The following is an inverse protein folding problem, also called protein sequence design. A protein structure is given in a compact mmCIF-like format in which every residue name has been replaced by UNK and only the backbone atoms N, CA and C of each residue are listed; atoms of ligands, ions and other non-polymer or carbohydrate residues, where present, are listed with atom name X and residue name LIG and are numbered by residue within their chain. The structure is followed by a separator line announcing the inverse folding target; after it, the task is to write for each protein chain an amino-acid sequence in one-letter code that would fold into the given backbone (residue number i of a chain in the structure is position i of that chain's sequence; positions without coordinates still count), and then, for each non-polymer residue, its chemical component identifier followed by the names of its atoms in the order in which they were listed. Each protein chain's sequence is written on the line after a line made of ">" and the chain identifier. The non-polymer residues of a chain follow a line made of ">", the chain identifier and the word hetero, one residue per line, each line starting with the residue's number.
data_IF_225860628345
#
_entry.id   IF_225860628345
#
_cell.length_a   1.000
_cell.length_b   1.000
_cell.length_c   1.000
_cell.angle_alpha   90.00
_cell.angle_beta   90.00
_cell.angle_gamma   90.00
#
_symmetry.space_group_name_H-M   'P 1'
#
loop_
_entity.id
_entity.type
_entity.pdbx_description
1 polymer ?
#
# COMPACT_ATOMS: atom_id res chain seq x y z
N UNK A 1 3.41 3.11 2.08
CA UNK A 1 3.60 1.73 0.81
C UNK A 1 5.16 1.22 -0.09
N UNK A 2 5.73 2.54 -0.58
CA UNK A 2 6.78 2.39 -1.03
C UNK A 2 7.89 2.41 -0.17
N UNK A 3 7.44 2.09 1.33
CA UNK A 3 8.86 2.03 2.49
C UNK A 3 8.75 0.61 3.11
N UNK A 4 7.71 -0.06 2.70
CA UNK A 4 7.17 -1.12 2.57
C UNK A 4 8.04 -2.21 1.91
N UNK A 5 7.66 -2.01 0.67
CA UNK A 5 7.95 -2.60 -0.11
C UNK A 5 9.76 -2.25 0.24
N UNK A 6 9.82 -1.94 -0.18
CA UNK A 6 11.62 -1.46 0.11
C UNK A 6 12.37 -2.18 1.10
N UNK A 7 11.43 -2.18 2.34
CA UNK A 7 12.12 -3.27 3.42
C UNK A 7 11.98 -5.01 3.17
N UNK A 8 10.95 -5.07 2.51
CA UNK A 8 10.80 -6.17 2.08
C UNK A 8 12.04 -7.00 0.99
N UNK A 9 12.26 -5.76 -0.29
CA UNK A 9 13.24 -6.49 -0.96
C UNK A 9 14.77 -6.15 -0.63
N UNK A 10 15.19 -5.77 0.75
CA UNK A 10 16.53 -6.29 1.01
C UNK A 10 16.83 -7.34 1.57
N UNK A 11 17.00 -8.32 1.28
CA UNK A 11 17.82 -9.71 1.36
C UNK A 11 18.49 -9.86 0.08
N UNK A 12 19.67 -9.74 0.26
CA UNK A 12 20.45 -10.36 -0.68
C UNK A 12 21.03 -11.91 -0.87
N UNK A 13 21.46 -12.61 -1.32
CA UNK A 13 21.04 -14.09 -1.51
C UNK A 13 22.57 -14.80 -0.65
N UNK A 14 23.35 -14.05 0.04
CA UNK A 14 24.84 -14.20 0.34
C UNK A 14 24.52 -14.57 1.97
N UNK A 15 24.41 -13.97 2.93
CA UNK A 15 23.80 -14.12 4.63
C UNK A 15 22.63 -14.13 5.19
N UNK A 16 22.15 -14.74 5.81
CA UNK A 16 20.81 -14.75 6.49
C UNK A 16 21.28 -14.37 7.58
N UNK A 17 21.39 -12.80 7.65
CA UNK A 17 21.46 -11.90 8.94
C UNK A 17 19.98 -11.88 9.24
N UNK A 18 19.88 -12.38 10.72
CA UNK A 18 18.54 -12.80 11.62
C UNK A 18 18.00 -10.86 11.47
N UNK A 19 18.69 -10.11 11.46
CA UNK A 19 18.20 -8.67 11.44
C UNK A 19 17.60 -8.01 10.74
N UNK A 20 17.64 -8.35 9.00
CA UNK A 20 17.57 -8.00 7.98
C UNK A 20 16.25 -8.36 7.31
N UNK A 21 15.12 -7.68 7.37
CA UNK A 21 13.89 -7.92 7.15
C UNK A 21 13.68 -8.82 5.55
N UNK A 22 12.31 -9.60 5.91
CA UNK A 22 12.35 -10.59 4.66
C UNK A 22 12.46 -11.74 4.47
N UNK A 23 12.58 -12.66 5.73
CA UNK A 23 12.26 -14.08 5.50
C UNK A 23 11.36 -14.23 7.28
N UNK A 24 10.72 -15.35 7.17
CA UNK A 24 9.60 -16.07 8.08
C UNK A 24 10.10 -17.31 8.40
N UNK A 25 10.79 -17.42 9.71
CA UNK A 25 11.26 -18.59 10.09
C UNK A 25 10.13 -18.99 10.84
N UNK A 26 10.17 -20.35 11.06
CA UNK A 26 9.13 -21.29 11.78
C UNK A 26 9.98 -22.75 12.53
N UNK A 27 9.65 -22.59 13.29
CA UNK A 27 10.79 -24.48 14.34
C UNK A 27 9.13 -24.91 14.37
N UNK A 28 8.93 -25.56 13.67
CA UNK A 28 7.97 -26.83 13.66
C UNK A 28 8.65 -27.96 13.69
N UNK A 29 7.95 -29.08 14.48
CA UNK A 29 8.73 -30.41 14.95
C UNK A 29 10.10 -30.97 14.20
N UNK A 30 11.11 -30.17 15.20
CA UNK A 30 12.05 -30.34 14.55
C UNK A 30 12.75 -30.08 13.38
N UNK A 31 11.76 -29.62 12.74
CA UNK A 31 12.34 -28.70 11.10
C UNK A 31 12.48 -27.35 11.08
N UNK A 32 13.64 -26.61 10.74
CA UNK A 32 13.76 -25.33 10.74
C UNK A 32 13.75 -25.18 9.04
N UNK A 33 12.52 -24.02 9.14
CA UNK A 33 11.96 -24.20 7.97
C UNK A 33 12.01 -22.43 7.89
N UNK A 34 12.46 -21.76 7.05
CA UNK A 34 12.94 -20.47 6.70
C UNK A 34 12.08 -19.91 5.35
N UNK A 35 11.44 -19.40 5.24
CA UNK A 35 10.94 -18.55 4.27
C UNK A 35 11.86 -17.22 3.48
N UNK A 36 11.82 -17.07 2.66
CA UNK A 36 12.80 -16.47 2.04
C UNK A 36 11.96 -15.19 1.03
N UNK A 37 11.25 -13.93 1.43
CA UNK A 37 10.55 -13.23 0.69
C UNK A 37 11.12 -12.69 -0.48
N UNK A 38 11.24 -12.32 -1.81
CA UNK A 38 12.16 -11.21 -2.45
C UNK A 38 10.98 -10.93 -3.64
N UNK A 39 11.38 -10.16 -4.34
CA UNK A 39 10.70 -9.00 -5.31
C UNK A 39 9.21 -9.11 -5.22
N UNK A 40 8.71 -8.14 -4.05
CA UNK A 40 7.56 -7.58 -3.73
C UNK A 40 6.93 -6.75 -4.88
N UNK A 41 5.53 -7.09 -5.43
CA UNK A 41 5.21 -6.21 -7.11
C UNK A 41 4.20 -6.11 -6.68
N UNK A 42 3.72 -4.85 -6.90
CA UNK A 42 1.97 -3.95 -6.93
C UNK A 42 1.74 -4.40 -8.56
N UNK A 43 1.00 -5.18 -9.44
CA UNK A 43 0.26 -4.77 -10.73
C UNK A 43 -0.22 -3.73 -11.06
N UNK A 44 -1.24 -3.77 -12.08
CA UNK A 44 -2.10 -2.86 -12.22
C UNK A 44 -3.57 -3.03 -11.95
N UNK A 45 -4.50 -1.82 -11.79
CA UNK A 45 -5.75 -2.90 -11.35
C UNK A 45 -6.44 -3.25 -12.12
N UNK A 46 -6.77 -4.64 -12.35
CA UNK A 46 -7.38 -4.99 -13.85
C UNK A 46 -8.91 -5.81 -13.47
N UNK A 47 -9.53 -6.00 -13.92
CA UNK A 47 -10.85 -7.14 -13.53
C UNK A 47 -10.90 -8.00 -14.51
N UNK A 48 -11.03 -8.87 -14.21
CA UNK A 48 -11.05 -10.20 -14.47
C UNK A 48 -12.93 -10.81 -14.64
N UNK A 49 -13.10 -11.04 -15.46
CA UNK A 49 -14.67 -11.43 -16.41
C UNK A 49 -14.69 -13.14 -16.01
N UNK A 50 -15.67 -13.19 -15.88
CA UNK A 50 -16.25 -14.48 -15.99
C UNK A 50 -16.00 -15.24 -16.71
N UNK A 51 -15.79 -14.81 -18.37
CA UNK A 51 -15.05 -16.02 -19.24
C UNK A 51 -13.78 -15.82 -19.46
N UNK A 52 -12.79 -15.60 -18.09
CA UNK A 52 -11.40 -15.59 -17.99
C UNK A 52 -10.51 -14.08 -18.55
N UNK A 53 -11.42 -13.27 -19.85
CA UNK A 53 -10.71 -12.35 -19.91
C UNK A 53 -9.95 -11.17 -19.07
N UNK A 54 -9.37 -10.34 -19.23
CA UNK A 54 -9.08 -9.10 -18.33
C UNK A 54 -8.73 -7.82 -19.18
N UNK A 55 -9.14 -7.21 -18.24
CA UNK A 55 -9.08 -5.87 -18.79
C UNK A 55 -8.65 -4.65 -17.71
N UNK A 56 -8.07 -3.46 -17.93
CA UNK A 56 -7.84 -2.41 -16.79
C UNK A 56 -9.33 -2.08 -16.28
N UNK A 57 -8.89 -1.89 -15.20
CA UNK A 57 -10.43 -1.69 -13.98
C UNK A 57 -9.92 -0.15 -13.85
N UNK A 58 -11.38 0.71 -14.23
CA UNK A 58 -11.87 2.20 -14.12
C UNK A 58 -12.14 2.01 -12.56
N UNK A 59 -12.29 3.22 -11.57
CA UNK A 59 -13.16 3.36 -11.09
C UNK A 59 -14.51 3.43 -11.32
N UNK A 60 -15.11 4.28 -11.92
CA UNK A 60 -16.69 4.41 -12.71
C UNK A 60 -17.08 2.94 -12.63
N UNK A 61 -16.41 2.33 -13.60
CA UNK A 61 -16.69 0.65 -13.57
C UNK A 61 -16.93 0.01 -12.51
N UNK A 62 -15.56 -0.29 -11.42
CA UNK A 62 -16.20 -0.58 -9.77
C UNK A 62 -17.22 0.00 -8.77
N UNK A 63 -17.66 1.64 -9.18
CA UNK A 63 -18.72 1.77 -8.79
C UNK A 63 -19.82 1.59 -9.09
N UNK A 64 -20.14 0.87 -10.67
CA UNK A 64 -21.28 0.82 -11.15
C UNK A 64 -21.50 -1.01 -10.66
N UNK A 65 -20.48 -1.42 -10.88
CA UNK A 65 -20.44 -3.05 -10.80
C UNK A 65 -20.37 -3.65 -9.50
N UNK A 66 -20.44 -3.03 -8.42
CA UNK A 66 -20.14 -2.72 -6.69
C UNK A 66 -19.02 -3.84 -6.71
N UNK A 67 -17.67 -3.34 -7.44
CA UNK A 67 -16.83 -4.18 -7.19
C UNK A 67 -15.58 -3.42 -6.17
N UNK A 68 -14.47 -3.94 -6.01
CA UNK A 68 -13.35 -3.28 -5.03
C UNK A 68 -12.05 -2.67 -6.35
N UNK A 69 -11.78 -1.45 -5.69
CA UNK A 69 -10.77 -0.80 -7.47
C UNK A 69 -9.38 -1.58 -6.49
N UNK A 70 -8.77 -2.39 -6.81
CA UNK A 70 -7.85 -2.74 -6.55
C UNK A 70 -6.51 -3.28 -7.54
N UNK A 71 -5.23 -3.11 -7.24
CA UNK A 71 -4.61 -4.27 -7.35
C UNK A 71 -3.92 -5.31 -7.09
N UNK A 72 -3.20 -6.53 -7.50
CA UNK A 72 -2.80 -7.62 -6.98
C UNK A 72 -1.74 -7.33 -6.72
N UNK A 73 -1.02 -8.01 -5.41
CA UNK A 73 -0.10 -8.34 -4.67
C UNK A 73 1.38 -9.18 -4.97
N UNK A 74 2.28 -9.38 -5.88
CA UNK A 74 2.62 -10.57 -6.20
C UNK A 74 4.02 -10.69 -5.12
N UNK A 75 4.76 -11.78 -4.75
CA UNK A 75 6.26 -12.04 -4.39
C UNK A 75 6.25 -13.46 -4.79
N UNK A 76 7.73 -13.13 -4.89
CA UNK A 76 8.71 -14.24 -5.02
C UNK A 76 9.09 -14.74 -3.88
N UNK A 77 8.97 -16.04 -3.90
CA UNK A 77 9.90 -16.28 -2.30
C UNK A 77 10.51 -17.58 -2.72
N UNK A 78 11.07 -18.47 -1.91
CA UNK A 78 12.38 -19.81 -1.71
C UNK A 78 11.72 -19.91 -0.08
N UNK A 79 11.56 -21.59 -0.26
CA UNK A 79 10.88 -22.61 1.12
C UNK A 79 12.73 -23.12 1.36
N UNK A 80 13.32 -22.45 2.69
CA UNK A 80 14.70 -23.51 2.97
C UNK A 80 14.09 -24.42 4.24
N UNK A 81 14.56 -25.67 3.57
CA UNK A 81 14.20 -26.47 5.13
C UNK A 81 15.61 -27.06 5.91
N UNK A 82 15.61 -27.00 6.80
CA UNK A 82 17.42 -26.54 7.51
C UNK A 82 18.33 -26.56 6.62
N UNK A 83 18.73 -25.19 6.25
CA UNK A 83 19.38 -24.67 5.27
C UNK A 83 19.16 -25.21 4.02
N UNK A 84 18.62 -26.25 3.28
CA UNK A 84 18.35 -26.61 1.86
C UNK A 84 17.16 -25.28 1.56
N UNK A 85 17.43 -24.73 0.15
CA UNK A 85 16.98 -24.10 -0.56
C UNK A 85 16.18 -24.92 -1.58
N UNK A 86 14.41 -24.64 -0.98
CA UNK A 86 13.49 -25.09 -2.42
C UNK A 86 13.99 -24.59 -3.35
N UNK A 87 12.70 -25.12 -4.28
CA UNK A 87 12.38 -24.56 -5.91
C UNK A 87 12.10 -22.96 -5.45
N UNK A 88 12.62 -22.12 -5.94
CA UNK A 88 12.06 -20.61 -6.23
C UNK A 88 10.59 -20.67 -6.61
N UNK A 89 9.07 -20.20 -6.21
CA UNK A 89 8.25 -19.67 -6.57
C UNK A 89 8.01 -18.52 -7.14
N UNK A 90 7.78 -18.28 -8.30
CA UNK A 90 7.95 -16.60 -8.59
C UNK A 90 6.31 -16.15 -8.92
N UNK A 91 5.95 -14.75 -8.84
CA UNK A 91 4.79 -14.47 -8.99
C UNK A 91 3.23 -14.81 -8.47
N UNK A 92 3.61 -15.28 -7.08
CA UNK A 92 2.76 -15.92 -6.40
C UNK A 92 1.63 -14.97 -5.79
N UNK A 93 0.65 -14.07 -6.01
CA UNK A 93 -0.48 -13.43 -5.70
C UNK A 93 -0.57 -13.83 -4.36
N UNK A 94 -0.61 -12.87 -3.36
CA UNK A 94 -0.21 -12.85 -1.93
C UNK A 94 -1.90 -12.41 -1.37
N UNK A 95 -2.56 -11.63 -2.25
CA UNK A 95 -3.77 -10.32 -1.92
C UNK A 95 -3.65 -9.37 -3.10
N UNK A 96 -4.67 -8.72 -2.43
CA UNK A 96 -5.22 -7.66 -3.42
C UNK A 96 -5.30 -6.18 -2.54
N UNK A 97 -4.02 -5.34 -3.06
CA UNK A 97 -4.76 -3.98 -2.38
C UNK A 97 -4.78 -3.11 -3.57
N UNK A 98 -6.04 -2.27 -2.51
CA UNK A 98 -6.99 -1.23 -2.79
C UNK A 98 -5.84 -0.16 -3.14
N UNK A 99 -6.78 0.42 -4.46
CA UNK A 99 -5.85 1.76 -5.58
C UNK A 99 -6.14 2.75 -4.74
N UNK A 100 -5.67 4.02 -4.29
CA UNK A 100 -6.80 5.04 -4.14
C UNK A 100 -6.61 5.86 -5.26
N UNK A 101 -7.96 6.37 -5.74
CA UNK A 101 -8.04 7.01 -6.91
C UNK A 101 -7.30 8.32 -7.45
N UNK A 102 -6.94 8.20 -8.00
CA UNK A 102 -5.89 9.17 -8.82
C UNK A 102 -4.52 9.70 -8.01
N UNK A 103 -4.33 8.30 -7.81
CA UNK A 103 -2.98 8.14 -6.77
C UNK A 103 -1.82 7.68 -8.87
N UNK A 104 -0.45 8.07 -8.24
CA UNK A 104 0.40 7.03 -8.80
C UNK A 104 0.22 5.84 -9.61
N UNK A 105 -0.41 4.89 -8.95
CA UNK A 105 -0.46 3.65 -9.25
C UNK A 105 -2.32 3.49 -9.77
N UNK A 106 -3.02 4.47 -9.65
CA UNK A 106 -4.46 4.43 -10.27
C UNK A 106 -4.10 4.61 -12.37
N UNK A 107 -5.08 3.62 -12.73
CA UNK A 107 -5.70 3.81 -14.10
C UNK A 107 -5.77 4.90 -14.61
N UNK A 108 -5.90 6.08 -14.03
CA UNK A 108 -7.24 7.20 -14.22
C UNK A 108 -5.45 8.42 -14.31
N UNK A 109 -4.38 7.63 -13.68
CA UNK A 109 -2.73 9.01 -13.86
C UNK A 109 -2.29 9.29 -15.17
N UNK A 110 -2.30 10.39 -15.15
CA UNK A 110 -1.92 10.91 -16.38
C UNK A 110 -1.00 9.91 -17.45
N UNK A 111 0.04 8.96 -16.70
CA UNK A 111 1.28 8.64 -17.08
C UNK A 111 0.71 7.02 -17.85
N UNK A 112 -0.79 6.94 -17.06
CA UNK A 112 -1.04 5.31 -17.32
C UNK A 112 -2.51 5.58 -18.44
N UNK A 113 -3.32 7.25 -18.40
CA UNK A 113 -4.40 6.76 -19.45
C UNK A 113 -3.80 7.59 -20.57
N UNK A 114 -2.63 8.02 -20.80
CA UNK A 114 -1.75 8.82 -22.05
C UNK A 114 -0.96 7.79 -22.88
N UNK A 115 -1.27 7.03 -22.15
CA UNK A 115 -0.05 5.67 -23.01
C UNK A 115 1.08 6.21 -23.15
N UNK A 116 2.08 6.15 -24.43
CA UNK A 116 3.60 6.50 -24.61
C UNK A 116 3.23 8.27 -24.82
N UNK A 117 2.55 9.16 -24.00
CA UNK A 117 2.49 10.20 -23.91
C UNK A 117 2.43 10.86 -22.98
N UNK A 118 3.54 11.45 -22.19
CA UNK A 118 3.61 11.94 -20.78
C UNK A 118 2.92 13.15 -20.81
N UNK A 119 2.03 13.28 -20.29
CA UNK A 119 0.95 14.38 -19.55
C UNK A 119 1.72 14.29 -18.17
N UNK A 120 1.96 15.84 -17.96
CA UNK A 120 2.28 16.75 -16.90
C UNK A 120 0.93 17.43 -16.57
N UNK A 121 0.01 16.99 -15.88
CA UNK A 121 -1.18 18.02 -15.33
C UNK A 121 -0.97 18.97 -14.95
N UNK A 122 0.70 19.50 -14.27
CA UNK A 122 0.74 20.61 -13.19
C UNK A 122 1.75 21.58 -14.03
N UNK A 123 1.84 21.22 -15.44
CA UNK A 123 3.12 21.82 -16.36
C UNK A 123 2.27 22.86 -17.28
N UNK A 124 1.09 22.45 -18.14
CA UNK A 124 0.34 23.17 -19.21
C UNK A 124 -1.04 23.42 -18.88
N UNK A 125 -1.48 23.86 -19.14
CA UNK A 125 -3.03 24.25 -19.34
C UNK A 125 -3.37 22.78 -20.61
N UNK A 126 -2.79 23.15 -21.68
CA UNK A 126 -3.11 22.33 -22.71
C UNK A 126 -3.16 20.69 -22.62
N UNK A 127 -2.06 20.21 -21.81
CA UNK A 127 -1.94 19.10 -20.83
C UNK A 127 -3.32 18.84 -19.72
N UNK A 128 -3.52 19.74 -19.12
CA UNK A 128 -4.65 19.66 -18.70
C UNK A 128 -5.35 19.50 -19.34
N UNK A 129 -6.23 19.96 -20.44
CA UNK A 129 -7.09 19.96 -20.83
C UNK A 129 -7.62 18.72 -21.85
N UNK A 130 -6.24 18.29 -22.33
CA UNK A 130 -6.17 16.79 -22.72
C UNK A 130 -6.32 15.46 -22.48
N UNK A 131 -5.98 15.81 -20.80
CA UNK A 131 -5.86 14.85 -19.29
C UNK A 131 -7.66 14.50 -19.37
N UNK A 132 -8.03 16.15 -18.95
CA UNK A 132 -9.75 15.75 -18.87
C UNK A 132 -10.67 15.46 -20.06
N UNK A 133 -10.19 15.35 -21.26
CA UNK A 133 -11.03 15.17 -22.26
C UNK A 133 -10.56 13.88 -22.42
N UNK A 134 -8.92 13.06 -21.85
CA UNK A 134 -9.65 11.27 -21.95
C UNK A 134 -10.28 10.84 -20.77
N UNK A 135 -10.18 11.77 -19.62
CA UNK A 135 -10.74 11.35 -18.41
C UNK A 135 -12.71 11.24 -18.46
N UNK A 136 -13.30 12.56 -19.92
CA UNK A 136 -14.26 12.20 -20.09
C UNK A 136 -14.50 10.76 -21.10
N UNK A 137 -13.68 10.68 -22.26
CA UNK A 137 -13.83 9.62 -22.95
C UNK A 137 -14.04 8.10 -22.25
N UNK A 138 -13.57 8.15 -20.77
CA UNK A 138 -13.44 6.91 -20.05
C UNK A 138 -15.18 7.07 -19.23
N UNK A 139 -15.57 7.43 -19.59
CA UNK A 139 -17.03 7.95 -18.47
C UNK A 139 -16.03 8.65 -17.28
N UNK A 140 -15.21 9.10 -17.05
CA UNK A 140 -14.65 9.47 -15.42
C UNK A 140 -15.49 10.86 -15.63
N UNK A 141 -15.24 11.67 -14.11
CA UNK A 141 -15.84 13.05 -14.06
C UNK A 141 -14.39 13.52 -13.63
N UNK A 142 -14.03 14.63 -14.77
CA UNK A 142 -12.82 15.41 -14.80
C UNK A 142 -12.65 16.15 -13.69
N UNK A 143 -13.38 16.28 -12.78
CA UNK A 143 -13.39 17.23 -11.36
C UNK A 143 -13.45 16.59 -10.15
N UNK A 144 -13.48 15.36 -10.44
CA UNK A 144 -13.20 14.70 -9.22
C UNK A 144 -11.70 14.63 -8.66
N UNK A 145 -11.44 15.08 -7.33
CA UNK A 145 -10.51 15.57 -6.55
C UNK A 145 -9.60 14.12 -6.30
N UNK A 146 -10.19 13.13 -6.62
CA UNK A 146 -9.66 11.17 -5.81
C UNK A 146 -8.98 11.65 -4.30
N UNK A 147 -8.57 10.93 -4.01
CA UNK A 147 -8.14 10.52 -2.39
C UNK A 147 -8.75 10.09 -1.88
N UNK A 148 -9.60 9.21 -2.58
CA UNK A 148 -10.42 8.15 -1.76
C UNK A 148 -10.21 6.80 -2.30
N UNK A 149 -10.88 5.62 -1.57
CA UNK A 149 -10.87 4.42 -1.87
C UNK A 149 -12.18 3.67 -2.49
N UNK A 150 -12.44 3.01 -3.73
CA UNK A 150 -13.53 2.31 -3.45
C UNK A 150 -13.59 0.72 -3.37
N UNK A 151 -14.36 0.36 -2.02
CA UNK A 151 -14.76 -0.95 -1.16
C UNK A 151 -15.83 -1.48 -1.96
N UNK A 152 -16.25 -2.22 -2.26
CA UNK A 152 -17.29 -3.04 -3.07
C UNK A 152 -18.19 -1.76 -3.59
N UNK A 153 -17.99 -1.14 -4.04
CA UNK A 153 -18.53 0.15 -5.03
C UNK A 153 -18.82 1.54 -4.37
N UNK A 154 -18.25 1.29 -2.92
CA UNK A 154 -18.90 2.64 -2.45
C UNK A 154 -17.63 3.31 -1.78
N UNK A 155 -17.59 4.55 -2.07
CA UNK A 155 -16.45 5.41 -1.75
C UNK A 155 -15.84 5.27 -0.70
N UNK A 156 -14.87 4.95 0.24
CA UNK A 156 -14.00 4.71 1.32
C UNK A 156 -13.11 5.97 1.51
N UNK A 157 -12.31 6.75 2.68
CA UNK A 157 -12.07 7.68 2.65
C UNK A 157 -10.95 7.25 4.29
N UNK A 158 -9.26 7.35 4.33
CA UNK A 158 -8.71 7.06 5.18
C UNK A 158 -8.79 8.51 6.12
N UNK A 159 -9.31 8.52 7.22
CA UNK A 159 -8.98 9.30 8.24
C UNK A 159 -7.72 9.61 9.20
N UNK A 160 -6.82 10.53 8.84
CA UNK A 160 -5.74 10.34 9.81
C UNK A 160 -6.10 10.76 11.27
N UNK A 161 -5.70 9.69 11.77
CA UNK A 161 -5.94 9.83 13.50
C UNK A 161 -4.62 10.03 14.15
N UNK A 162 -4.54 10.62 15.14
CA UNK A 162 -3.31 10.99 16.32
C UNK A 162 -3.76 10.30 17.50
N UNK A 163 -3.54 9.07 18.53
CA UNK A 163 -3.39 8.72 19.14
C UNK A 163 -2.16 8.47 19.68
N UNK A 164 -2.27 7.93 21.49
CA UNK A 164 -1.24 7.77 22.28
C UNK A 164 -0.48 6.49 22.00
N UNK A 165 0.59 5.82 22.03
CA UNK A 165 0.60 4.63 21.50
C UNK A 165 0.73 3.98 22.80
N UNK A 166 -0.02 2.65 22.67
CA UNK A 166 -0.20 1.62 23.58
C UNK A 166 0.96 1.37 24.46
N UNK A 167 0.83 0.92 25.75
CA UNK A 167 1.68 0.09 26.86
C UNK A 167 3.08 0.85 26.86
N UNK A 168 2.95 2.18 26.60
CA UNK A 168 3.72 3.28 27.03
C UNK A 168 3.74 4.23 28.35
N UNK A 169 3.93 4.24 29.04
CA UNK A 169 4.31 4.98 30.21
C UNK A 169 4.47 6.50 29.89
N UNK A 170 3.91 7.21 29.71
CA UNK A 170 4.00 9.22 29.58
C UNK A 170 3.96 9.32 30.55
N UNK A 171 4.73 10.77 30.73
CA UNK A 171 4.94 11.55 32.56
C UNK A 171 5.03 12.87 31.55
N UNK A 172 3.88 12.75 32.52
CA UNK A 172 3.84 15.15 31.82
C UNK A 172 3.63 15.81 33.34
N UNK A 173 4.14 17.13 33.31
CA UNK A 173 3.97 17.96 34.20
C UNK A 173 2.60 18.93 33.70
N UNK A 174 1.87 18.55 34.57
CA UNK A 174 0.32 18.79 34.64
C UNK A 174 0.48 20.81 35.12
N UNK A 175 0.30 21.81 34.15
CA UNK A 175 0.75 23.04 34.41
C UNK A 175 -0.29 24.04 34.85
N UNK A 176 -1.30 23.55 34.93
CA UNK A 176 -2.91 23.90 35.52
C UNK A 176 -2.54 23.38 37.52
N UNK A 177 -1.44 22.47 37.62
CA UNK A 177 -1.53 22.42 39.50
C UNK A 177 -0.48 22.83 39.38
N UNK A 178 0.85 23.19 38.71
CA UNK A 178 2.51 23.68 39.20
C UNK A 178 2.29 24.95 40.35
N UNK A 179 1.15 25.93 40.15
CA UNK A 179 0.73 27.02 41.07
C UNK A 179 -0.06 26.61 42.31
N UNK A 180 -0.63 24.93 42.43
CA UNK A 180 -1.02 24.89 43.52
C UNK A 180 -0.45 25.10 44.92
N UNK A 181 -0.88 25.39 45.98
CA UNK A 181 0.08 25.38 47.18
C UNK A 181 0.32 24.18 47.48
N UNK A 182 -0.46 23.20 47.31
CA UNK A 182 0.25 21.42 47.77
C UNK A 182 1.15 20.81 46.84
N UNK A 183 1.16 21.40 46.16
CA UNK A 183 2.17 21.32 44.66
C UNK A 183 3.89 21.63 45.09
N UNK A 184 3.95 22.46 45.77
CA UNK A 184 5.01 23.53 45.89
C UNK A 184 5.72 22.70 47.41
N UNK A 185 5.11 22.23 48.65
CA UNK A 185 5.44 21.33 49.40
C UNK A 185 5.69 20.07 49.92
N UNK A 186 5.82 19.38 48.51
CA UNK A 186 6.09 18.42 48.41
C UNK A 186 7.58 18.18 47.33
N UNK A 187 8.39 19.32 47.25
CA UNK A 187 9.44 19.60 46.58
C UNK A 187 10.63 19.92 47.46
N UNK A 188 10.69 19.95 48.64
CA UNK A 188 11.90 20.03 49.70
C UNK A 188 12.16 18.88 50.04
N UNK A 189 12.32 17.85 49.99
CA UNK A 189 13.76 16.99 50.50
C UNK A 189 14.74 16.86 49.79
#
# INVERSE_FOLDING_TARGET
>A
MESIIRNIRVGTDEEIDDDEGGFIRLDVADQDIVIRLRNVQLGEPMTKEANGSEHPSTPMECRLRKLTYFSPVTIDFTIYRNGVPGNPEKGVQVGNMPIMVRSKRCNLHPNHIAGDRVLAPTTSKDDMDAWHALLRKRGEDPLDPGGYFIINGTERVLISMEDLAPNRVTVEINKRFVHRPSFRSRGRA
#
